data_IF_269394589470
#
_entry.id   IF_269394589470
#
_cell.length_a   1.000
_cell.length_b   1.000
_cell.length_c   1.000
_cell.angle_alpha   90.00
_cell.angle_beta   90.00
_cell.angle_gamma   90.00
#
_symmetry.space_group_name_H-M   'P 1'
#
loop_
_entity.id
_entity.type
_entity.pdbx_description
1 polymer ?
#
# COMPACT_ATOMS: atom_id res chain seq x y z
N UNK A 1 -9.81 6.90 9.55
CA UNK A 1 -9.66 6.05 7.98
C UNK A 1 -10.32 6.80 7.37
N UNK A 2 -8.93 7.23 6.23
CA UNK A 2 -9.84 8.14 5.14
C UNK A 2 -9.62 7.92 3.64
N UNK A 3 -10.96 7.36 3.07
CA UNK A 3 -10.65 7.69 1.37
C UNK A 3 -9.54 7.89 0.64
N UNK A 4 -9.33 7.35 0.30
CA UNK A 4 -8.02 7.94 -1.10
C UNK A 4 -8.31 7.41 -2.08
N UNK A 5 -8.13 8.05 -3.48
CA UNK A 5 -7.86 7.66 -4.66
C UNK A 5 -6.93 8.70 -5.64
N UNK A 6 -6.61 7.92 -6.93
CA UNK A 6 -5.88 8.30 -7.70
C UNK A 6 -6.20 7.83 -9.14
N UNK A 7 -6.53 9.56 -9.61
CA UNK A 7 -6.80 9.55 -10.90
C UNK A 7 -5.94 9.07 -11.86
N UNK A 8 -4.37 9.22 -11.30
CA UNK A 8 -3.48 8.96 -12.69
C UNK A 8 -3.25 7.10 -12.71
N UNK A 9 -3.30 6.47 -11.24
CA UNK A 9 -3.48 5.14 -11.30
C UNK A 9 -4.81 4.36 -11.46
N UNK A 10 -5.98 4.83 -11.35
CA UNK A 10 -7.44 5.01 -11.77
C UNK A 10 -7.91 3.60 -10.56
N UNK A 11 -7.26 3.93 -9.10
CA UNK A 11 -7.70 3.18 -8.19
C UNK A 11 -8.14 4.10 -6.74
N UNK A 12 -8.84 3.31 -5.93
CA UNK A 12 -9.86 3.82 -5.05
C UNK A 12 -9.27 2.93 -3.60
N UNK A 13 -8.60 3.56 -2.23
CA UNK A 13 -8.91 2.60 -1.24
C UNK A 13 -8.76 3.55 0.11
N UNK A 14 -8.57 3.00 1.09
CA UNK A 14 -9.11 2.77 2.29
C UNK A 14 -7.67 2.84 3.49
N UNK A 15 -7.06 3.88 3.61
CA UNK A 15 -5.92 4.15 4.41
C UNK A 15 -6.36 4.01 5.79
N UNK A 16 -6.02 3.21 6.97
CA UNK A 16 -6.02 2.95 8.43
C UNK A 16 -5.50 4.00 8.69
N UNK A 17 -4.19 4.59 8.53
CA UNK A 17 -3.98 5.83 9.69
C UNK A 17 -2.76 6.05 8.41
N UNK A 18 -2.89 7.94 8.15
CA UNK A 18 -1.45 8.62 7.82
C UNK A 18 -1.46 9.60 9.33
N UNK A 19 -0.03 9.16 9.63
CA UNK A 19 0.41 10.19 10.85
C UNK A 19 2.02 10.67 10.88
N UNK A 20 2.11 11.16 11.64
CA UNK A 20 4.12 11.33 11.82
C UNK A 20 4.34 10.44 12.27
N UNK A 21 5.53 9.27 12.11
CA UNK A 21 6.28 8.03 12.85
C UNK A 21 7.51 8.70 12.91
N UNK A 22 7.72 8.75 14.57
CA UNK A 22 9.27 9.23 14.53
C UNK A 22 10.02 10.82 14.01
N UNK A 23 8.80 11.94 13.75
CA UNK A 23 9.04 12.86 13.12
C UNK A 23 8.66 13.22 11.90
N UNK A 24 8.29 11.95 11.00
CA UNK A 24 8.42 11.57 9.46
C UNK A 24 7.11 11.45 9.11
N UNK A 25 6.48 11.93 8.67
CA UNK A 25 5.36 11.47 7.57
C UNK A 25 4.96 10.00 6.80
N UNK A 26 4.04 9.24 7.63
CA UNK A 26 4.23 7.83 7.46
C UNK A 26 2.36 7.42 6.71
N UNK A 27 2.76 6.73 6.00
CA UNK A 27 1.36 5.73 5.94
C UNK A 27 1.50 4.15 7.18
N UNK A 28 0.80 4.36 7.96
CA UNK A 28 0.50 3.43 8.93
C UNK A 28 -0.54 2.66 8.77
N UNK A 29 0.03 1.09 8.27
CA UNK A 29 -0.91 0.27 8.04
C UNK A 29 -1.63 -1.15 9.04
N UNK A 30 -2.00 -1.41 9.86
CA UNK A 30 -2.04 -2.50 11.11
C UNK A 30 -2.85 -3.73 10.67
N UNK A 31 -1.62 -4.51 10.45
CA UNK A 31 -2.27 -6.07 10.10
C UNK A 31 -2.03 -7.03 11.15
N UNK A 32 -3.38 -7.81 11.76
CA UNK A 32 -3.29 -8.91 12.36
C UNK A 32 -2.92 -10.25 11.98
N UNK A 33 -2.50 -11.04 12.68
CA UNK A 33 -1.61 -12.18 12.56
C UNK A 33 -1.89 -13.58 12.91
N UNK A 34 -1.84 -14.45 12.74
CA UNK A 34 -1.49 -15.31 13.94
C UNK A 34 0.14 -16.00 13.97
N UNK A 35 1.07 -15.82 13.17
CA UNK A 35 1.99 -16.00 13.27
C UNK A 35 3.03 -14.46 12.91
N UNK A 36 4.45 -14.15 12.81
CA UNK A 36 5.29 -13.05 12.70
C UNK A 36 5.64 -13.25 11.24
N UNK A 37 4.35 -12.83 10.18
CA UNK A 37 4.88 -13.71 8.48
C UNK A 37 6.70 -12.51 8.05
N UNK A 38 7.11 -13.80 7.40
CA UNK A 38 8.32 -12.67 6.81
C UNK A 38 8.34 -12.03 5.92
N UNK A 39 9.28 -10.86 5.83
CA UNK A 39 8.90 -9.47 5.08
C UNK A 39 8.83 -9.93 3.34
N UNK A 40 8.68 -11.11 2.94
CA UNK A 40 8.87 -11.36 1.33
C UNK A 40 7.79 -11.72 1.03
N UNK A 41 6.92 -12.11 2.44
CA UNK A 41 5.47 -12.43 2.10
C UNK A 41 4.59 -11.28 2.38
N UNK A 42 4.92 -10.03 3.07
CA UNK A 42 4.33 -8.46 3.25
C UNK A 42 4.57 -7.69 2.10
N UNK A 43 5.43 -8.41 0.94
CA UNK A 43 5.47 -7.44 -0.17
C UNK A 43 4.26 -6.38 -0.55
N UNK A 44 3.11 -7.24 -0.88
CA UNK A 44 2.05 -6.69 -1.33
C UNK A 44 1.33 -6.06 -0.32
N UNK A 45 1.54 -5.80 0.80
CA UNK A 45 1.19 -4.85 1.84
C UNK A 45 2.46 -3.67 1.73
N UNK A 46 3.42 -3.38 1.31
CA UNK A 46 4.18 -2.09 1.06
C UNK A 46 4.09 -1.97 -0.40
N UNK A 47 3.55 -2.66 -1.12
CA UNK A 47 3.20 -2.21 -2.43
C UNK A 47 1.75 -1.38 -2.20
N UNK A 48 0.50 -1.92 -1.91
CA UNK A 48 -0.92 -1.10 -1.64
C UNK A 48 -0.46 0.51 -0.15
N UNK A 49 0.21 0.11 0.55
CA UNK A 49 0.74 1.94 1.60
C UNK A 49 1.49 2.23 0.41
N UNK A 50 2.40 2.26 -0.26
CA UNK A 50 2.95 3.05 -1.28
C UNK A 50 1.74 3.76 -2.41
N UNK A 51 1.08 2.74 -2.72
CA UNK A 51 -0.32 3.19 -3.53
C UNK A 51 -0.99 4.21 -2.71
N UNK A 52 -1.42 3.75 -1.36
CA UNK A 52 -1.95 5.12 -0.72
C UNK A 52 -0.89 6.28 -0.18
N UNK A 53 0.41 6.25 -0.54
CA UNK A 53 1.01 7.44 -0.45
C UNK A 53 1.41 8.42 -1.66
N UNK A 54 1.17 7.43 -2.78
CA UNK A 54 0.73 8.08 -4.18
C UNK A 54 -0.38 8.77 -4.49
N UNK A 55 -1.76 8.29 -3.78
CA UNK A 55 -2.81 9.02 -3.53
C UNK A 55 -2.94 10.27 -2.60
N UNK A 56 -1.78 9.64 -1.77
CA UNK A 56 -1.96 11.24 -0.70
C UNK A 56 -1.24 12.15 -1.22
N UNK A 57 -0.16 12.30 -1.40
CA UNK A 57 0.08 12.96 -2.43
C UNK A 57 -0.50 13.38 -3.87
N UNK A 58 -0.94 12.79 -4.42
CA UNK A 58 -1.68 13.26 -5.70
C UNK A 58 -3.11 14.08 -5.12
N UNK A 59 -3.49 13.89 -3.93
CA UNK A 59 -4.87 14.93 -3.18
C UNK A 59 -4.30 15.88 -2.81
N UNK A 60 -3.26 15.65 -1.61
CA UNK A 60 -2.66 16.95 -0.87
C UNK A 60 -1.66 17.65 -1.46
N UNK A 61 -0.83 17.22 -2.47
CA UNK A 61 0.53 17.67 -2.63
C UNK A 61 1.71 17.27 -1.64
N UNK A 62 1.61 17.12 -0.49
CA UNK A 62 2.57 16.26 0.36
C UNK A 62 2.95 15.01 0.54
N UNK A 63 3.89 14.86 0.28
CA UNK A 63 5.23 13.43 -0.39
C UNK A 63 5.35 12.96 1.61
N UNK A 64 4.96 11.81 1.33
CA UNK A 64 5.09 10.65 2.34
C UNK A 64 6.26 9.96 2.60
N UNK A 65 7.02 10.35 3.64
CA UNK A 65 8.30 9.94 3.80
C UNK A 65 9.23 8.72 3.98
N UNK A 66 7.62 8.18 4.47
CA UNK A 66 8.10 6.42 4.81
C UNK A 66 6.52 5.64 4.82
N UNK A 67 6.70 4.15 5.04
CA UNK A 67 5.57 3.13 4.69
C UNK A 67 5.37 2.52 6.20
N UNK A 68 4.80 2.12 6.47
CA UNK A 68 4.68 1.42 8.19
C UNK A 68 3.56 0.45 8.48
N UNK A 69 4.33 -0.77 8.10
CA UNK A 69 3.14 -2.01 8.31
C UNK A 69 3.37 -2.21 9.81
N UNK A 70 2.49 -2.27 10.64
CA UNK A 70 2.61 -3.00 11.45
C UNK A 70 1.72 -4.17 11.92
N UNK A 71 2.32 -5.65 12.40
CA UNK A 71 1.70 -6.37 12.24
C UNK A 71 2.00 -7.06 14.29
N UNK A 72 0.65 -7.12 14.33
CA UNK A 72 0.55 -7.09 15.52
C UNK A 72 -0.05 -8.68 15.77
N UNK A 73 0.64 -9.87 16.38
CA UNK A 73 0.35 -11.41 16.22
C UNK A 73 -0.92 -11.91 17.37
N UNK A 74 -1.71 -12.84 17.19
CA UNK A 74 -2.69 -13.15 18.57
C UNK A 74 -2.19 -13.03 20.09
N UNK A 75 -0.25 -13.89 19.80
CA UNK A 75 0.16 -14.45 20.92
C UNK A 75 0.66 -12.80 21.61
N UNK A 76 0.33 -11.54 21.16
CA UNK A 76 0.85 -10.43 21.33
C UNK A 76 2.27 -10.01 21.19
N UNK A 77 3.17 -11.16 19.77
CA UNK A 77 4.26 -10.48 19.35
C UNK A 77 3.97 -9.57 18.14
N UNK A 78 5.09 -8.15 18.20
CA UNK A 78 4.87 -6.97 17.05
C UNK A 78 5.74 -6.94 16.60
N UNK A 79 5.44 -7.11 15.29
CA UNK A 79 6.49 -6.50 14.51
C UNK A 79 6.27 -5.64 13.32
N UNK A 80 7.72 -4.53 13.51
CA UNK A 80 7.18 -3.48 12.87
C UNK A 80 7.63 -3.78 11.34
N UNK A 81 7.78 -3.50 9.90
CA UNK A 81 8.07 -3.06 9.10
C UNK A 81 7.78 -1.96 8.35
N UNK A 82 8.73 -1.16 8.55
CA UNK A 82 9.33 0.34 8.07
C UNK A 82 10.62 0.24 6.24
N UNK A 83 9.82 0.86 5.73
CA UNK A 83 10.10 1.37 4.27
C UNK A 83 10.02 2.67 3.83
N UNK A 84 11.75 2.92 3.39
CA UNK A 84 11.63 4.10 2.89
C UNK A 84 11.67 4.17 1.15
N UNK A 85 12.26 3.37 0.29
CA UNK A 85 12.17 3.13 -0.67
C UNK A 85 11.01 2.85 -1.41
N UNK A 86 10.12 3.61 -1.63
CA UNK A 86 8.73 3.40 -2.41
C UNK A 86 9.38 2.68 -3.78
N UNK A 87 10.10 3.36 -4.40
CA UNK A 87 10.56 3.79 -5.88
C UNK A 87 10.39 1.75 -6.26
N UNK A 88 10.94 1.03 -5.49
CA UNK A 88 11.05 -0.39 -6.04
C UNK A 88 9.58 -1.20 -5.70
N UNK A 89 8.54 -0.39 -4.74
CA UNK A 89 7.01 -0.63 -4.46
C UNK A 89 6.22 -0.11 -6.01
N UNK A 90 6.76 1.07 -6.14
CA UNK A 90 6.59 1.56 -7.30
C UNK A 90 6.12 1.07 -8.48
N UNK A 91 7.28 0.70 -8.85
CA UNK A 91 7.26 -0.06 -10.14
C UNK A 91 6.48 -1.33 -10.39
N UNK A 92 6.33 -2.58 -8.89
CA UNK A 92 5.57 -3.21 -8.60
C UNK A 92 3.86 -3.04 -8.85
N UNK A 93 3.78 -2.50 -8.20
CA UNK A 93 2.09 -1.04 -8.13
C UNK A 93 1.78 -0.78 -9.65
N UNK A 94 2.92 -0.72 -10.38
CA UNK A 94 2.54 -0.14 -11.91
C UNK A 94 2.25 -1.81 -12.56
N UNK A 95 2.91 -2.51 -12.24
CA UNK A 95 2.75 -3.88 -12.94
C UNK A 95 1.65 -4.20 -12.48
N UNK A 96 1.45 -4.74 -11.50
CA UNK A 96 -0.39 -4.87 -10.95
C UNK A 96 -1.41 -4.04 -11.48
N UNK A 97 -0.86 -3.13 -11.53
CA UNK A 97 -2.25 -2.22 -12.52
C UNK A 97 -2.20 -2.85 -13.51
N UNK A 98 -1.27 -2.97 -14.26
CA UNK A 98 -1.24 -2.69 -15.79
C UNK A 98 -1.76 -4.22 -15.99
N UNK A 99 -1.40 -5.26 -15.06
CA UNK A 99 -1.90 -6.57 -14.87
C UNK A 99 -3.46 -6.77 -14.37
N UNK A 100 -3.57 -5.88 -14.28
CA UNK A 100 -4.91 -5.88 -13.78
C UNK A 100 -6.38 -5.34 -14.63
N UNK A 101 -5.68 -4.39 -15.59
CA UNK A 101 -6.46 -3.90 -16.10
C UNK A 101 -6.14 -4.78 -17.47
N UNK A 102 -5.09 -5.48 -17.75
CA UNK A 102 -5.12 -6.40 -19.30
C UNK A 102 -6.05 -7.41 -18.84
N UNK A 103 -6.23 -8.06 -18.02
CA UNK A 103 -7.11 -9.06 -17.48
C UNK A 103 -8.71 -8.64 -17.56
N UNK A 104 -8.55 -7.51 -16.81
CA UNK A 104 -10.46 -7.04 -16.96
C UNK A 104 -10.68 -6.65 -18.35
N UNK A 105 -9.38 -5.96 -19.33
CA UNK A 105 -9.85 -6.07 -20.88
C UNK A 105 -10.18 -7.13 -21.03
N UNK A 106 -9.33 -8.16 -20.87
CA UNK A 106 -9.32 -9.38 -21.94
C UNK A 106 -10.50 -10.26 -21.39
N UNK A 107 -11.42 -10.13 -19.60
CA UNK A 107 -12.74 -10.86 -19.66
C UNK A 107 -13.70 -10.22 -20.51
N UNK A 108 -13.40 -8.74 -21.15
CA UNK A 108 -14.51 -7.57 -22.00
C UNK A 108 -14.27 -8.17 -23.27
N UNK A 109 -13.12 -8.46 -23.82
CA UNK A 109 -12.73 -9.29 -24.98
C UNK A 109 -13.02 -10.48 -26.13
N UNK A 110 -13.24 -11.72 -24.93
CA UNK A 110 -13.71 -13.16 -25.74
C UNK A 110 -15.33 -13.23 -25.46
N UNK A 111 -15.85 -11.95 -25.45
CA UNK A 111 -17.50 -12.04 -25.46
C UNK A 111 -18.11 -11.12 -26.97
N UNK A 112 -17.33 -11.32 -28.17
CA UNK A 112 -18.36 -10.39 -29.25
C UNK A 112 -17.68 -11.62 -30.09
#
# INVERSE_FOLDING_TARGET
EKPLYSEYFGIAGRVDCIAEYEGELAIIDFKTSKKIKPEKWCQNYFVQETAYACMYYEMTGTAVEKIVTLMVCENGDVKVYEKRNKSDYIKLLTKYIKEFVTHKLGEYGEGS
#
